data_IF_717861118942
#
_entry.id   IF_717861118942
#
_cell.length_a   1.000
_cell.length_b   1.000
_cell.length_c   1.000
_cell.angle_alpha   90.00
_cell.angle_beta   90.00
_cell.angle_gamma   90.00
#
_symmetry.space_group_name_H-M   'P 1'
#
loop_
_entity.id
_entity.type
_entity.pdbx_description
1 polymer ?
#
# COMPACT_ATOMS: atom_id res chain seq x y z
N UNK A 1 -4.67 23.10 13.20
CA UNK A 1 -4.78 21.61 13.62
C UNK A 1 -4.77 21.08 12.65
N UNK A 2 -3.58 20.24 11.94
CA UNK A 2 -3.83 19.11 11.40
C UNK A 2 -3.53 18.95 9.62
N UNK A 3 -2.87 20.02 8.92
CA UNK A 3 -2.10 20.51 7.90
C UNK A 3 -1.43 19.28 7.34
N UNK A 4 -0.52 18.81 8.26
CA UNK A 4 0.55 17.65 8.28
C UNK A 4 0.54 16.52 8.01
N UNK A 5 -0.72 16.43 8.39
CA UNK A 5 -1.55 14.62 8.46
C UNK A 5 -1.60 14.52 7.03
N UNK A 6 -2.61 15.56 6.17
CA UNK A 6 -3.14 15.35 5.12
C UNK A 6 -2.08 14.99 3.85
N UNK A 7 -1.67 15.67 4.10
CA UNK A 7 -0.41 15.26 2.71
C UNK A 7 0.29 13.91 3.22
N UNK A 8 1.09 13.54 4.06
CA UNK A 8 1.45 11.88 4.27
C UNK A 8 0.59 10.89 3.89
N UNK A 9 -1.20 11.04 4.48
CA UNK A 9 -2.34 10.13 4.04
C UNK A 9 -2.68 10.28 2.60
N UNK A 10 -2.43 11.04 2.11
CA UNK A 10 -2.94 11.79 0.50
C UNK A 10 -1.47 10.73 0.08
N UNK A 11 -0.37 10.87 0.00
CA UNK A 11 0.87 10.78 -0.39
C UNK A 11 0.65 8.82 -0.23
N UNK A 12 0.35 8.02 0.85
CA UNK A 12 0.12 6.95 1.26
C UNK A 12 -0.87 6.65 0.34
N UNK A 13 -2.02 7.60 0.24
CA UNK A 13 -3.74 6.69 -0.30
C UNK A 13 -2.83 6.39 -2.22
N UNK A 14 -1.96 7.56 -2.40
CA UNK A 14 -1.98 7.86 -3.88
C UNK A 14 -0.74 6.38 -4.13
N UNK A 15 -0.28 6.19 -3.15
CA UNK A 15 1.23 5.10 -3.39
C UNK A 15 0.66 4.13 -3.65
N UNK A 16 -0.23 3.47 -2.83
CA UNK A 16 -0.94 2.09 -2.27
C UNK A 16 -1.52 2.16 -3.17
N UNK A 17 -2.30 3.11 -4.12
CA UNK A 17 -3.35 2.74 -4.90
C UNK A 17 -2.98 2.12 -6.49
N UNK A 18 -3.21 0.76 -6.79
CA UNK A 18 -2.29 0.20 -8.09
C UNK A 18 -2.84 0.93 -9.38
N UNK A 19 -3.77 1.21 -9.13
CA UNK A 19 -4.45 1.94 -10.68
C UNK A 19 -3.42 3.27 -11.08
N UNK A 20 -3.04 4.26 -10.11
CA UNK A 20 -2.28 5.19 -10.25
C UNK A 20 -0.71 5.03 -10.29
N UNK A 21 -0.16 3.98 -9.05
CA UNK A 21 0.98 3.75 -8.73
C UNK A 21 1.60 3.01 -10.30
N UNK A 22 1.21 1.80 -10.73
CA UNK A 22 1.40 1.12 -11.96
C UNK A 22 0.91 2.48 -13.52
N UNK A 23 0.05 3.13 -13.12
CA UNK A 23 -0.20 3.82 -14.66
C UNK A 23 0.48 4.83 -14.50
N UNK A 24 0.98 5.46 -16.12
CA UNK A 24 1.77 6.14 -16.53
C UNK A 24 2.17 7.08 -16.09
N UNK A 25 1.36 8.50 -14.98
CA UNK A 25 0.90 9.53 -14.39
C UNK A 25 1.80 9.23 -13.40
N UNK A 26 2.03 8.13 -12.67
CA UNK A 26 2.86 8.04 -11.50
C UNK A 26 3.76 9.46 -11.90
N UNK A 27 4.53 9.97 -10.40
CA UNK A 27 4.83 11.16 -10.56
C UNK A 27 5.48 11.76 -8.42
N UNK A 28 6.61 12.20 -8.76
CA UNK A 28 6.57 12.60 -7.71
C UNK A 28 6.88 11.71 -6.26
N UNK A 29 8.36 10.27 -7.03
CA UNK A 29 8.19 9.61 -6.15
C UNK A 29 8.73 8.88 -4.56
N UNK A 30 9.55 10.33 -4.83
CA UNK A 30 10.16 10.82 -3.63
C UNK A 30 9.98 11.25 -2.36
N UNK A 31 8.54 12.48 -2.77
CA UNK A 31 7.91 13.24 -1.63
C UNK A 31 6.59 12.11 -1.65
N UNK A 32 6.07 10.91 -2.51
CA UNK A 32 5.27 10.04 -2.50
C UNK A 32 5.58 9.07 -1.39
N UNK A 33 6.83 8.87 -1.26
CA UNK A 33 7.35 7.79 -0.48
C UNK A 33 7.75 8.52 0.66
N UNK A 34 7.82 9.15 1.10
CA UNK A 34 8.48 10.09 2.29
C UNK A 34 7.13 9.69 2.86
N UNK A 35 6.10 10.51 2.43
CA UNK A 35 4.51 10.54 3.11
C UNK A 35 4.43 9.19 3.31
N UNK A 36 4.45 8.21 2.65
CA UNK A 36 4.00 6.52 2.65
C UNK A 36 4.85 6.12 4.12
N UNK A 37 6.23 6.47 4.23
CA UNK A 37 7.13 6.48 5.47
C UNK A 37 6.73 6.69 6.53
N UNK A 38 6.48 8.65 6.41
CA UNK A 38 5.78 8.91 7.97
C UNK A 38 4.65 8.73 8.50
N UNK A 39 3.44 7.93 7.83
CA UNK A 39 2.74 7.28 7.87
C UNK A 39 2.52 6.05 8.75
N UNK A 40 3.34 5.13 8.12
CA UNK A 40 3.74 3.69 8.60
C UNK A 40 4.37 4.26 9.80
N UNK A 41 5.28 5.01 10.05
CA UNK A 41 5.82 4.96 11.14
C UNK A 41 5.37 5.32 12.42
N UNK A 42 4.33 6.12 12.08
CA UNK A 42 3.33 6.44 12.80
C UNK A 42 2.24 5.70 13.69
N UNK A 43 1.71 4.69 12.61
CA UNK A 43 0.76 3.90 12.59
C UNK A 43 0.56 2.28 13.03
N UNK A 44 2.40 2.03 12.97
CA UNK A 44 2.39 0.53 12.77
C UNK A 44 3.51 0.35 13.69
N UNK A 45 3.80 -0.50 14.50
CA UNK A 45 4.99 -1.03 15.09
C UNK A 45 6.35 -1.84 14.61
N UNK A 46 6.98 -1.79 15.28
CA UNK A 46 8.04 -2.35 14.30
C UNK A 46 7.91 -3.60 13.59
N UNK A 47 7.65 -4.31 13.81
CA UNK A 47 7.25 -5.33 13.23
C UNK A 47 6.70 -5.77 11.87
N UNK A 48 5.60 -4.73 12.08
CA UNK A 48 4.17 -4.40 11.42
C UNK A 48 5.09 -3.76 10.65
N UNK A 49 5.63 -2.58 10.60
CA UNK A 49 6.69 -1.55 9.66
C UNK A 49 7.32 -2.41 8.66
N UNK A 50 7.90 -3.18 9.27
CA UNK A 50 9.10 -4.10 8.27
C UNK A 50 8.33 -5.27 7.41
N UNK A 51 7.74 -5.93 7.91
CA UNK A 51 6.47 -7.21 7.45
C UNK A 51 5.64 -5.55 6.06
N UNK A 52 5.13 -4.91 5.91
CA UNK A 52 4.98 -3.75 5.58
C UNK A 52 5.96 -3.18 3.94
N UNK A 53 6.79 -3.13 4.99
CA UNK A 53 8.17 -2.74 3.75
C UNK A 53 9.00 -3.72 2.62
N UNK A 54 8.83 -5.14 3.54
CA UNK A 54 8.71 -6.12 2.67
C UNK A 54 7.92 -6.71 1.79
N UNK A 55 6.97 -5.89 1.72
CA UNK A 55 5.68 -6.40 0.96
C UNK A 55 5.64 -5.16 -0.21
N UNK A 56 6.35 -4.05 0.46
CA UNK A 56 5.80 -2.39 -0.62
C UNK A 56 7.42 -2.86 -1.97
N UNK A 57 7.95 -3.61 -1.53
CA UNK A 57 9.39 -4.23 -2.59
C UNK A 57 8.77 -5.09 -3.30
N UNK A 58 7.93 -5.80 -2.94
CA UNK A 58 7.09 -6.83 -4.03
C UNK A 58 6.12 -6.12 -4.64
N UNK A 59 5.41 -5.59 -4.12
CA UNK A 59 4.15 -4.44 -5.12
C UNK A 59 4.98 -3.43 -5.80
N UNK A 60 5.96 -2.45 -5.33
CA UNK A 60 6.53 -2.00 -6.24
C UNK A 60 7.29 -2.32 -7.65
N UNK A 61 7.85 -3.83 -7.60
CA UNK A 61 8.32 -5.08 -8.32
C UNK A 61 6.95 -5.49 -9.37
N UNK A 62 6.13 -5.52 -8.87
CA UNK A 62 4.99 -6.21 -9.55
C UNK A 62 5.05 -7.61 -9.77
N UNK A 63 5.99 -8.29 -8.24
CA UNK A 63 6.49 -9.55 -7.89
C UNK A 63 5.45 -10.37 -7.33
N UNK A 64 5.44 -10.99 -7.10
CA UNK A 64 5.23 -12.37 -6.29
C UNK A 64 3.84 -12.73 -6.86
N UNK A 65 2.74 -12.57 -5.76
CA UNK A 65 1.05 -12.12 -5.91
C UNK A 65 1.05 -11.03 -6.64
N UNK A 66 1.52 -10.05 -6.93
CA UNK A 66 1.37 -8.58 -7.35
C UNK A 66 2.07 -8.49 -9.05
N UNK A 67 2.48 -9.74 -9.29
CA UNK A 67 2.96 -9.90 -10.76
C UNK A 67 2.08 -10.77 -11.59
N UNK A 68 1.15 -11.42 -10.96
CA UNK A 68 0.16 -12.53 -11.26
C UNK A 68 -0.89 -11.92 -12.23
N UNK A 69 -1.70 -12.78 -13.15
CA UNK A 69 -2.25 -11.90 -14.27
C UNK A 69 -3.61 -11.30 -13.41
N UNK A 70 -4.10 -12.64 -12.91
CA UNK A 70 -5.14 -11.66 -11.53
C UNK A 70 -4.81 -10.13 -11.06
N UNK A 71 -3.59 -9.97 -10.58
CA UNK A 71 -2.98 -8.78 -9.87
C UNK A 71 -3.46 -7.76 -10.91
N UNK A 72 -2.82 -8.08 -12.53
CA UNK A 72 -2.70 -7.22 -13.42
C UNK A 72 -4.06 -6.73 -13.85
N UNK A 73 -4.72 -7.40 -14.12
CA UNK A 73 -6.32 -7.77 -14.87
C UNK A 73 -6.72 -6.57 -14.02
N UNK A 74 -6.73 -7.24 -12.69
CA UNK A 74 -7.86 -6.77 -11.45
C UNK A 74 -7.32 -5.23 -10.78
N UNK A 75 -6.34 -4.76 -10.83
CA UNK A 75 -5.79 -3.23 -10.96
C UNK A 75 -6.89 -2.21 -11.13
N UNK A 76 -7.16 -2.46 -11.76
CA UNK A 76 -8.77 -0.85 -12.16
C UNK A 76 -9.84 -1.70 -12.08
N UNK A 77 -10.03 -2.92 -12.22
CA UNK A 77 -11.79 -3.21 -11.80
C UNK A 77 -12.23 -3.56 -10.36
N UNK A 78 -11.01 -3.00 -9.68
CA UNK A 78 -11.60 -3.17 -7.87
C UNK A 78 -11.05 -1.65 -7.37
N UNK A 79 -11.74 -1.72 -6.58
CA UNK A 79 -10.88 -0.67 -5.64
C UNK A 79 -9.69 -0.68 -4.70
N UNK A 80 -9.10 0.06 -4.65
CA UNK A 80 -7.78 -0.24 -3.90
C UNK A 80 -7.59 -1.02 -2.62
N UNK A 81 -9.08 -0.92 -1.97
CA UNK A 81 -8.87 -1.12 -0.62
C UNK A 81 -9.44 -2.52 -0.69
N UNK A 82 -10.15 -3.27 -2.19
CA UNK A 82 -10.30 -4.36 -2.48
C UNK A 82 -9.54 -5.43 -2.74
N UNK A 83 -8.96 -4.91 -3.34
CA UNK A 83 -7.64 -5.47 -4.38
C UNK A 83 -6.50 -6.07 -3.07
N UNK A 84 -6.37 -4.73 -2.21
CA UNK A 84 -5.70 -5.19 -1.27
C UNK A 84 -5.55 -6.61 -0.55
N UNK A 85 -7.09 -6.51 0.10
CA UNK A 85 -7.55 -7.66 0.81
C UNK A 85 -7.95 -8.88 -0.42
N UNK A 86 -7.23 -8.93 -1.62
CA UNK A 86 -7.24 -10.14 -1.80
C UNK A 86 -5.74 -10.58 -1.93
N UNK A 87 -5.02 -9.78 -2.63
CA UNK A 87 -3.39 -9.62 -3.05
C UNK A 87 -2.41 -9.46 -1.96
N UNK A 88 -2.79 -8.57 -0.91
CA UNK A 88 -1.90 -7.96 0.08
C UNK A 88 -1.89 -9.03 0.86
N UNK A 89 -2.43 -9.85 1.18
CA UNK A 89 -2.53 -10.96 2.02
C UNK A 89 -1.00 -12.08 2.37
N UNK A 90 -0.09 -11.86 2.16
CA UNK A 90 0.86 -12.62 2.75
C UNK A 90 0.38 -13.78 3.64
N UNK A 91 -0.15 -15.29 3.44
CA UNK A 91 -0.55 -15.90 4.86
C UNK A 91 -1.18 -15.40 6.02
N UNK A 92 -2.00 -16.12 6.12
CA UNK A 92 -3.17 -16.34 7.04
C UNK A 92 -2.48 -16.40 8.56
N UNK A 93 -1.92 -15.54 9.50
CA UNK A 93 -0.81 -15.26 10.49
C UNK A 93 -0.97 -13.85 10.84
N UNK A 94 -1.73 -12.74 10.33
CA UNK A 94 -1.49 -11.69 10.84
C UNK A 94 -2.84 -11.31 11.26
N UNK A 95 -3.42 -11.40 12.51
CA UNK A 95 -5.06 -10.83 12.65
C UNK A 95 -4.72 -9.42 13.40
N UNK A 96 -4.18 -8.83 12.29
CA UNK A 96 -4.97 -7.27 12.04
C UNK A 96 -4.74 -6.63 11.12
N UNK A 97 -6.03 -7.02 10.15
CA UNK A 97 -7.51 -5.88 10.42
C UNK A 97 -8.62 -6.76 10.76
N UNK A 98 -9.31 -5.87 11.79
CA UNK A 98 -10.91 -6.16 12.04
C UNK A 98 -11.00 -6.75 13.19
N UNK A 99 -10.46 -6.17 14.27
CA UNK A 99 -11.62 -5.95 15.35
C UNK A 99 -11.54 -4.71 15.73
N UNK A 100 -12.45 -3.81 16.33
CA UNK A 100 -13.64 -4.17 16.64
C UNK A 100 -13.87 -2.49 16.40
N UNK A 101 -15.59 -1.99 16.89
CA UNK A 101 -16.60 -2.65 17.02
C UNK A 101 -17.70 -3.14 15.56
#
# INVERSE_FOLDING_TARGET
>A
MDSALHRPLHAADYYLNPQLRYGDKFSNVDEVRKGLFECMDRMLDYQERLKADIQLDSYDQAMVEFGSCIAIDSRTLRSPTSWWMRLGVQHRSCKVCYSSP
#
